data_IF_480498140732
#
_entry.id   IF_480498140732
#
_cell.length_a   1.000
_cell.length_b   1.000
_cell.length_c   1.000
_cell.angle_alpha   90.00
_cell.angle_beta   90.00
_cell.angle_gamma   90.00
#
_symmetry.space_group_name_H-M   'P 1'
#
loop_
_entity.id
_entity.type
_entity.pdbx_description
1 polymer ?
#
# COMPACT_ATOMS: atom_id res chain seq x y z
N UNK A 1 4.55 31.35 -4.35
CA UNK A 1 5.01 32.03 -3.32
C UNK A 1 4.82 31.73 -1.91
N UNK A 2 5.89 31.93 -0.75
CA UNK A 2 5.84 31.31 0.39
C UNK A 2 5.38 32.38 1.66
N UNK A 3 4.68 32.11 2.50
CA UNK A 3 4.24 32.92 3.94
C UNK A 3 5.42 32.26 5.02
N UNK A 4 5.71 33.13 5.99
CA UNK A 4 6.43 32.98 6.51
C UNK A 4 5.79 33.99 7.97
N UNK A 5 6.57 34.26 8.88
CA UNK A 5 7.00 35.46 9.99
C UNK A 5 6.79 36.61 9.33
N UNK A 6 6.45 37.95 10.39
CA UNK A 6 6.19 39.42 9.73
C UNK A 6 5.83 39.58 7.87
N UNK A 7 5.30 37.96 7.21
CA UNK A 7 4.20 38.74 6.22
C UNK A 7 3.07 39.13 6.32
N UNK A 8 2.40 40.24 5.42
CA UNK A 8 0.73 40.69 6.02
C UNK A 8 0.41 40.90 4.58
N UNK A 9 -1.13 40.30 4.23
CA UNK A 9 -1.83 40.60 3.47
C UNK A 9 -2.62 39.47 3.58
N UNK A 10 -3.50 39.86 2.35
CA UNK A 10 -4.79 38.72 1.68
C UNK A 10 -4.53 37.53 1.90
N UNK A 11 -3.41 36.80 1.66
CA UNK A 11 -2.88 36.11 0.96
C UNK A 11 -2.92 35.33 2.64
N UNK A 12 -1.97 36.23 3.72
CA UNK A 12 -2.41 35.64 4.94
C UNK A 12 -3.50 35.96 5.82
N UNK A 13 -4.56 36.26 5.60
CA UNK A 13 -5.50 36.40 5.96
C UNK A 13 -6.42 34.74 5.19
N UNK A 14 -6.54 34.78 4.03
CA UNK A 14 -6.55 33.47 3.65
C UNK A 14 -6.05 32.13 4.43
N UNK A 15 -5.28 32.06 4.63
CA UNK A 15 -4.23 30.91 5.17
C UNK A 15 -4.87 30.68 6.92
N UNK A 16 -4.92 31.59 7.90
CA UNK A 16 -5.70 32.24 8.93
C UNK A 16 -7.33 31.54 8.98
N UNK A 17 -7.96 32.33 7.73
CA UNK A 17 -9.41 31.70 7.72
C UNK A 17 -9.45 29.90 7.49
N UNK A 18 -8.43 29.14 6.67
CA UNK A 18 -8.59 27.63 6.94
C UNK A 18 -8.31 27.30 7.71
N UNK A 19 -6.95 28.08 8.45
CA UNK A 19 -6.57 26.99 9.64
C UNK A 19 -7.00 27.09 10.68
N UNK A 20 -8.46 28.39 10.86
CA UNK A 20 -9.47 28.57 11.90
C UNK A 20 -10.56 27.38 11.40
N UNK A 21 -11.00 27.33 10.26
CA UNK A 21 -11.75 26.36 9.61
C UNK A 21 -11.67 24.83 10.02
N UNK A 22 -10.19 24.40 9.83
CA UNK A 22 -9.62 23.58 9.89
C UNK A 22 -9.65 23.04 11.43
N UNK A 23 -9.97 23.79 12.36
CA UNK A 23 -9.93 23.52 13.94
C UNK A 23 -8.86 23.71 14.48
N UNK A 24 -7.57 24.17 14.10
CA UNK A 24 -6.79 25.01 14.33
C UNK A 24 -6.77 26.49 15.11
N UNK A 25 -5.90 26.93 15.80
CA UNK A 25 -5.75 28.25 16.42
C UNK A 25 -4.90 29.56 15.87
N UNK A 26 -5.02 30.02 14.77
CA UNK A 26 -3.86 31.18 14.10
C UNK A 26 -3.51 32.07 14.20
N UNK A 27 -4.68 32.95 15.64
CA UNK A 27 -5.09 34.19 16.22
C UNK A 27 -6.00 34.48 15.87
N UNK A 28 -5.82 36.02 15.61
CA UNK A 28 -6.85 37.09 14.82
C UNK A 28 -6.81 36.43 13.24
N UNK A 29 -7.82 36.37 12.83
CA UNK A 29 -7.83 37.06 11.23
C UNK A 29 -7.51 38.29 11.19
N UNK A 30 -6.34 38.74 11.07
CA UNK A 30 -5.43 40.08 10.67
C UNK A 30 -4.86 40.19 9.40
N UNK A 31 -4.55 39.38 9.14
CA UNK A 31 -3.92 39.13 7.58
C UNK A 31 -2.18 40.05 8.09
N UNK A 32 -1.67 39.49 9.73
CA UNK A 32 -0.44 39.28 10.32
C UNK A 32 0.01 38.31 10.62
N UNK A 33 1.42 37.33 9.63
CA UNK A 33 2.12 35.97 10.23
C UNK A 33 2.68 36.16 11.34
N UNK A 34 1.87 36.26 12.69
CA UNK A 34 2.91 36.00 13.84
C UNK A 34 2.61 34.82 14.36
N UNK A 35 3.15 34.82 15.94
CA UNK A 35 3.53 33.49 16.26
C UNK A 35 2.77 32.40 16.27
N UNK A 36 1.16 32.77 16.63
CA UNK A 36 -0.01 31.54 16.38
C UNK A 36 -0.32 31.37 15.02
N UNK A 37 -0.14 32.23 14.15
CA UNK A 37 -0.52 31.72 13.00
C UNK A 37 1.05 30.96 12.11
N UNK A 38 2.12 31.00 12.65
CA UNK A 38 3.09 29.95 12.37
C UNK A 38 2.69 28.75 13.40
N UNK A 39 2.52 28.57 14.71
CA UNK A 39 2.26 27.43 15.18
C UNK A 39 0.83 26.77 14.93
N UNK A 40 0.15 26.99 14.58
CA UNK A 40 -0.69 26.91 13.59
C UNK A 40 -0.37 26.02 12.37
N UNK A 41 0.16 26.64 11.63
CA UNK A 41 0.66 25.53 10.11
C UNK A 41 1.72 24.71 10.57
N UNK A 42 2.58 25.29 11.31
CA UNK A 42 3.24 23.76 11.92
C UNK A 42 2.58 22.52 12.53
N UNK A 43 1.67 22.61 13.21
CA UNK A 43 0.68 21.98 14.14
C UNK A 43 -0.18 21.36 12.61
N UNK A 44 -0.72 22.10 11.85
CA UNK A 44 -1.02 21.44 10.48
C UNK A 44 -0.42 21.10 9.28
N UNK A 45 1.22 20.94 9.58
CA UNK A 45 2.27 19.87 8.67
C UNK A 45 2.40 18.90 9.42
N UNK A 46 2.67 19.00 10.75
CA UNK A 46 3.01 17.68 11.54
C UNK A 46 1.39 16.72 11.62
N UNK A 47 0.59 17.23 11.51
CA UNK A 47 -0.64 16.49 11.18
C UNK A 47 -1.13 15.65 9.97
N UNK A 48 -0.39 16.68 8.40
CA UNK A 48 -0.40 15.97 7.71
C UNK A 48 0.77 15.55 6.56
N UNK A 49 1.81 14.99 7.82
CA UNK A 49 3.21 15.35 7.00
C UNK A 49 3.35 15.56 6.51
N UNK A 50 3.77 17.07 6.20
CA UNK A 50 4.68 17.86 5.28
C UNK A 50 5.70 18.52 6.51
N UNK A 51 6.66 18.74 5.93
CA UNK A 51 7.96 19.57 6.51
C UNK A 51 7.25 20.81 7.55
N UNK A 52 7.50 20.54 8.82
CA UNK A 52 6.84 20.90 9.79
C UNK A 52 7.71 22.12 10.20
N UNK A 53 8.11 23.08 8.70
CA UNK A 53 9.11 24.69 9.13
C UNK A 53 8.54 25.82 9.14
N UNK A 54 6.94 25.72 9.48
CA UNK A 54 6.46 27.09 9.66
C UNK A 54 6.07 27.92 8.71
N UNK A 55 6.39 27.63 7.19
CA UNK A 55 6.06 27.71 6.14
C UNK A 55 4.93 27.76 5.42
N UNK A 56 4.14 28.77 4.78
CA UNK A 56 3.08 27.98 3.49
C UNK A 56 4.12 28.19 2.28
N UNK A 57 4.47 27.21 2.11
CA UNK A 57 4.86 26.77 0.82
C UNK A 57 3.66 26.23 -0.48
N UNK A 58 4.15 25.39 -1.36
CA UNK A 58 3.29 25.26 -2.47
C UNK A 58 2.75 23.95 -1.82
N UNK A 59 3.91 22.81 -1.07
CA UNK A 59 2.98 21.83 -0.24
C UNK A 59 1.85 22.11 0.85
N UNK A 60 2.36 23.24 1.64
CA UNK A 60 1.15 23.72 2.54
C UNK A 60 0.29 24.09 1.99
N UNK A 61 0.11 24.97 0.83
CA UNK A 61 -0.92 25.18 0.06
C UNK A 61 -1.77 24.64 -0.37
N UNK A 62 -1.83 23.68 -1.25
CA UNK A 62 -2.02 22.54 -1.65
C UNK A 62 -2.83 21.73 -0.24
N UNK A 63 -1.98 21.36 0.88
CA UNK A 63 -3.03 20.56 2.24
C UNK A 63 -4.11 21.32 2.48
N UNK A 64 -3.86 22.61 2.43
CA UNK A 64 -4.59 23.81 3.22
C UNK A 64 -6.24 23.55 2.56
N UNK A 65 -5.95 23.68 1.38
CA UNK A 65 -7.27 23.96 0.53
C UNK A 65 -7.85 22.36 0.33
N UNK A 66 -6.68 20.97 -0.01
CA UNK A 66 -7.36 19.37 0.28
C UNK A 66 -7.76 19.16 1.50
N UNK A 67 -8.09 19.79 2.59
CA UNK A 67 -8.29 19.57 3.98
C UNK A 67 -9.61 20.50 4.44
N UNK A 68 -9.84 21.34 3.38
CA UNK A 68 -10.74 22.29 3.48
C UNK A 68 -11.68 21.64 2.44
N UNK A 69 -11.71 21.45 1.24
CA UNK A 69 -12.37 20.72 0.23
C UNK A 69 -13.17 19.47 1.00
N UNK A 70 -12.05 18.72 1.65
CA UNK A 70 -12.75 17.39 2.25
C UNK A 70 -13.81 18.06 3.76
N UNK A 71 -13.54 19.13 4.46
CA UNK A 71 -14.63 19.33 5.10
C UNK A 71 -15.60 19.99 4.64
N UNK A 72 -15.80 20.64 3.59
CA UNK A 72 -16.38 21.26 2.87
C UNK A 72 -17.75 19.94 2.36
N UNK A 73 -17.12 19.47 2.01
CA UNK A 73 -17.74 17.97 1.54
C UNK A 73 -18.49 17.19 2.64
N UNK A 74 -17.44 16.86 3.71
CA UNK A 74 -18.66 16.53 4.67
C UNK A 74 -19.51 17.29 5.35
N UNK A 75 -19.69 18.93 5.32
CA UNK A 75 -20.39 19.32 5.37
C UNK A 75 -21.99 19.51 4.29
N UNK A 76 -21.28 19.72 3.05
CA UNK A 76 -22.24 20.16 2.49
C UNK A 76 -23.44 18.93 2.05
N UNK A 77 -22.99 17.59 2.14
CA UNK A 77 -23.39 16.43 1.88
C UNK A 77 -23.74 15.50 2.95
N UNK A 78 -24.23 16.01 4.08
CA UNK A 78 -24.79 14.70 5.35
C UNK A 78 -24.90 13.39 5.09
N UNK A 79 -25.38 13.43 3.64
CA UNK A 79 -26.11 11.96 3.16
C UNK A 79 -24.80 10.58 2.75
N UNK A 80 -23.78 11.70 2.57
CA UNK A 80 -22.65 10.76 1.69
C UNK A 80 -21.79 9.24 3.15
N UNK A 81 -22.61 9.93 3.92
CA UNK A 81 -22.57 8.43 5.18
C UNK A 81 -23.61 7.65 4.88
N UNK A 82 -24.69 7.62 4.21
CA UNK A 82 -25.72 6.66 4.07
C UNK A 82 -25.23 6.29 2.55
N UNK A 83 -24.75 7.05 1.59
CA UNK A 83 -24.18 6.06 0.41
C UNK A 83 -23.23 5.47 0.52
N UNK A 84 -22.40 5.55 0.97
CA UNK A 84 -21.27 4.22 1.33
C UNK A 84 -21.78 2.76 1.90
N UNK A 85 -22.65 2.83 2.45
CA UNK A 85 -23.68 1.53 2.80
C UNK A 85 -23.76 0.56 1.17
N UNK A 86 -24.27 1.48 -0.41
CA UNK A 86 -24.35 0.79 -1.38
C UNK A 86 -23.71 -0.51 -1.81
N UNK A 87 -21.92 -0.15 -1.35
CA UNK A 87 -21.25 -1.23 -2.04
C UNK A 87 -19.94 -1.56 -1.52
N UNK A 88 -20.46 -1.92 -0.89
CA UNK A 88 -19.19 -2.84 0.12
C UNK A 88 -18.85 -3.91 -0.95
N UNK A 89 -17.16 -3.57 -0.93
CA UNK A 89 -17.29 -5.44 -1.79
C UNK A 89 -16.54 -6.28 -1.05
N UNK A 90 -17.57 -7.19 -1.78
CA UNK A 90 -17.30 -8.76 -0.84
C UNK A 90 -15.69 -8.95 -0.83
N UNK A 91 -15.85 -9.72 0.41
CA UNK A 91 -14.61 -10.39 0.50
C UNK A 91 -14.99 -11.67 0.12
N UNK A 92 -13.80 -12.34 -0.73
CA UNK A 92 -14.13 -13.17 -1.35
C UNK A 92 -13.12 -14.60 -1.16
N UNK A 93 -13.72 -15.57 -0.79
CA UNK A 93 -12.57 -16.34 -0.39
C UNK A 93 -12.22 -17.05 -2.19
N UNK A 94 -10.90 -17.40 -2.59
CA UNK A 94 -10.21 -17.82 -3.54
C UNK A 94 -9.41 -19.11 -3.29
N UNK A 95 -8.93 -19.90 -4.20
CA UNK A 95 -8.40 -21.12 -3.67
C UNK A 95 -6.93 -21.10 -3.94
N UNK A 96 -5.90 -21.70 -3.08
CA UNK A 96 -4.42 -21.31 -3.64
C UNK A 96 -4.42 -22.82 -3.48
N UNK A 97 -2.93 -23.36 -3.97
CA UNK A 97 -2.55 -24.58 -3.68
C UNK A 97 -1.54 -24.70 -2.57
N UNK A 98 -2.22 -25.76 -2.00
CA UNK A 98 -1.20 -25.92 -0.77
C UNK A 98 0.42 -26.79 -1.07
N UNK A 99 0.78 -26.13 -0.13
CA UNK A 99 2.23 -26.29 -0.49
C UNK A 99 3.08 -26.31 0.77
N UNK A 100 3.57 -27.19 1.56
CA UNK A 100 3.92 -27.17 2.68
C UNK A 100 2.50 -26.66 3.96
N UNK A 101 3.11 -25.96 4.58
CA UNK A 101 2.57 -25.31 5.95
C UNK A 101 1.50 -23.76 5.10
N UNK A 102 1.79 -23.74 3.93
CA UNK A 102 0.86 -22.68 3.48
C UNK A 102 -1.06 -22.88 3.23
N UNK A 103 -1.28 -22.04 2.92
CA UNK A 103 -3.20 -22.22 2.65
C UNK A 103 -3.21 -22.21 1.60
N UNK A 104 -4.25 -23.43 1.67
CA UNK A 104 -4.73 -23.66 0.32
C UNK A 104 -6.04 -22.94 -0.21
N UNK A 105 -6.12 -21.91 0.53
CA UNK A 105 -7.47 -20.63 0.31
C UNK A 105 -6.99 -19.54 0.91
N UNK A 106 -7.49 -18.42 1.23
CA UNK A 106 -7.62 -16.87 1.42
C UNK A 106 -8.25 -15.84 1.58
N UNK A 107 -8.58 -15.16 1.86
CA UNK A 107 -9.36 -13.92 1.62
C UNK A 107 -9.19 -12.63 0.67
N UNK A 108 -9.26 -12.19 -0.19
CA UNK A 108 -9.29 -10.71 -1.00
C UNK A 108 -10.82 -10.13 -1.62
N UNK A 109 -10.41 -8.93 -1.31
CA UNK A 109 -11.47 -8.06 -1.63
C UNK A 109 -11.59 -8.36 -3.29
N UNK A 110 -13.34 -8.51 -3.65
CA UNK A 110 -13.54 -8.85 -5.18
C UNK A 110 -12.87 -8.52 -6.12
N UNK A 111 -12.90 -7.54 -6.45
CA UNK A 111 -11.94 -7.21 -7.47
C UNK A 111 -10.24 -7.94 -7.62
N UNK A 112 -9.69 -7.36 -6.24
CA UNK A 112 -8.31 -8.31 -6.49
C UNK A 112 -8.44 -9.97 -6.81
N UNK A 113 -9.84 -10.53 -6.28
CA UNK A 113 -9.80 -11.76 -6.59
C UNK A 113 -10.21 -12.09 -7.54
N UNK A 114 -10.54 -11.28 -8.36
CA UNK A 114 -11.16 -11.35 -9.77
C UNK A 114 -9.92 -11.62 -10.56
N UNK A 115 -8.81 -10.53 -10.42
CA UNK A 115 -7.69 -10.49 -10.99
C UNK A 115 -6.63 -11.83 -10.73
N UNK A 116 -7.09 -11.82 -9.42
CA UNK A 116 -5.96 -13.17 -8.83
C UNK A 116 -6.36 -14.69 -9.55
N UNK A 117 -7.40 -14.34 -9.63
CA UNK A 117 -8.12 -15.88 -10.35
C UNK A 117 -7.96 -15.88 -11.61
N UNK A 118 -7.58 -14.47 -12.87
CA UNK A 118 -7.23 -15.07 -13.97
C UNK A 118 -5.81 -14.59 -14.01
N UNK A 119 -4.92 -14.71 -13.15
CA UNK A 119 -2.98 -14.98 -12.97
C UNK A 119 -3.53 -16.76 -12.35
N UNK A 120 -3.92 -17.10 -11.41
CA UNK A 120 -4.44 -18.85 -11.10
C UNK A 120 -4.70 -19.35 -12.44
N UNK A 121 -5.37 -18.85 -13.38
CA UNK A 121 -6.12 -19.86 -14.15
C UNK A 121 -4.61 -20.25 -15.62
N UNK A 122 -3.79 -19.11 -15.58
CA UNK A 122 -3.24 -19.20 -16.68
C UNK A 122 -2.21 -19.56 -16.00
N UNK A 123 -1.56 -19.96 -14.65
CA UNK A 123 -0.69 -20.51 -13.90
C UNK A 123 -1.12 -22.17 -13.76
N UNK A 124 -2.37 -22.62 -13.80
CA UNK A 124 -2.74 -23.70 -13.54
C UNK A 124 -2.70 -24.73 -14.65
N UNK A 125 -3.33 -23.82 -15.89
CA UNK A 125 -3.78 -24.34 -17.03
C UNK A 125 -1.98 -24.79 -18.02
N UNK A 126 -1.25 -24.44 -17.26
CA UNK A 126 0.34 -24.35 -17.80
C UNK A 126 0.81 -25.70 -17.05
N UNK A 127 0.34 -25.93 -15.78
CA UNK A 127 0.85 -27.12 -14.65
C UNK A 127 1.40 -26.67 -13.71
N UNK A 128 1.85 -25.23 -13.49
CA UNK A 128 2.05 -24.46 -12.52
C UNK A 128 1.57 -24.84 -10.72
N UNK A 129 1.72 -24.08 -10.33
CA UNK A 129 0.99 -24.18 -9.00
C UNK A 129 1.33 -22.02 -8.46
N UNK A 130 0.00 -21.96 -7.58
CA UNK A 130 0.23 -20.62 -7.06
C UNK A 130 -0.36 -21.09 -5.39
N UNK A 131 0.65 -21.03 -4.92
CA UNK A 131 0.92 -21.10 -3.00
C UNK A 131 0.68 -20.03 -2.26
N UNK A 132 0.46 -20.25 -0.96
CA UNK A 132 0.02 -18.48 -0.61
C UNK A 132 0.48 -18.92 0.86
N UNK A 133 0.64 -17.88 1.32
CA UNK A 133 0.81 -17.14 3.28
C UNK A 133 -0.05 -16.52 3.68
N UNK A 134 -1.34 -16.32 2.50
CA UNK A 134 -2.47 -15.66 3.04
C UNK A 134 -2.73 -14.21 2.41
N UNK A 135 -3.60 -13.31 2.78
CA UNK A 135 -3.78 -12.00 2.30
C UNK A 135 -4.57 -10.95 3.51
N UNK A 136 -6.24 -11.59 3.82
CA UNK A 136 -6.61 -10.76 4.59
C UNK A 136 -5.60 -10.44 6.14
N UNK A 137 -5.27 -9.25 6.38
CA UNK A 137 -5.12 -9.03 8.03
C UNK A 137 -5.99 -8.63 8.39
N UNK A 138 -6.24 -9.22 9.96
CA UNK A 138 -7.40 -8.55 10.95
C UNK A 138 -7.01 -7.19 11.24
N UNK A 139 -7.77 -6.35 11.35
CA UNK A 139 -7.79 -4.96 11.82
C UNK A 139 -7.26 -4.75 12.99
N UNK A 140 -7.04 -5.87 14.27
CA UNK A 140 -6.47 -5.83 15.55
C UNK A 140 -5.00 -6.40 15.19
N UNK A 141 -4.70 -6.76 14.37
CA UNK A 141 -3.21 -7.77 14.44
C UNK A 141 -2.04 -6.45 14.88
N UNK A 142 -1.46 -7.07 15.48
CA UNK A 142 -0.34 -6.08 16.21
C UNK A 142 0.67 -5.25 15.34
N UNK A 143 0.55 -4.00 15.13
CA UNK A 143 1.59 -3.58 14.61
C UNK A 143 2.80 -3.66 14.90
N UNK A 144 3.95 -3.25 14.28
CA UNK A 144 5.37 -3.30 14.75
C UNK A 144 5.97 -3.48 13.56
N UNK A 145 7.69 -3.57 13.97
CA UNK A 145 8.95 -3.53 12.78
C UNK A 145 8.70 -4.15 11.61
N UNK A 146 7.97 -5.41 11.45
CA UNK A 146 7.45 -6.06 10.20
C UNK A 146 6.33 -6.28 9.93
N UNK A 147 5.24 -5.62 10.67
CA UNK A 147 4.03 -4.83 10.48
C UNK A 147 3.57 -3.58 10.15
N UNK A 148 3.11 -3.31 9.14
CA UNK A 148 2.77 -1.67 8.80
C UNK A 148 1.11 -1.50 9.56
N UNK A 149 0.67 -0.62 10.14
CA UNK A 149 -0.23 -0.39 10.20
C UNK A 149 -1.30 0.15 8.83
N UNK A 150 -0.09 0.49 7.94
CA UNK A 150 -1.45 0.61 7.09
C UNK A 150 -0.91 0.17 5.85
N UNK A 151 -0.58 -1.67 5.75
CA UNK A 151 -0.74 -2.25 4.82
C UNK A 151 -1.45 -2.74 4.20
N UNK A 152 -1.56 -2.81 2.62
CA UNK A 152 -3.02 -3.34 1.98
C UNK A 152 -3.44 -4.69 1.96
N UNK A 153 -2.99 -5.34 2.97
CA UNK A 153 -3.92 -6.72 3.54
C UNK A 153 -5.11 -6.34 4.35
N UNK A 154 -5.21 -5.00 4.86
CA UNK A 154 -6.17 -4.63 5.84
C UNK A 154 -7.56 -4.61 4.66
N UNK A 155 -6.80 -3.61 2.95
CA UNK A 155 -7.85 -3.59 2.50
C UNK A 155 -8.05 -4.77 1.40
N UNK A 156 -8.04 -5.72 1.69
CA UNK A 156 -7.48 -6.92 0.75
C UNK A 156 -7.63 -7.04 -0.51
N UNK A 157 -6.20 -5.84 -0.33
CA UNK A 157 -5.69 -5.78 -1.59
C UNK A 157 -4.32 -6.67 -2.13
N UNK A 158 -3.80 -7.07 -1.12
CA UNK A 158 -2.42 -8.08 -1.04
C UNK A 158 -2.64 -9.47 -0.58
N UNK A 159 -1.55 -10.03 -1.12
CA UNK A 159 -1.53 -11.77 -1.21
C UNK A 159 -0.04 -11.62 -1.05
N UNK A 160 0.46 -12.38 -0.12
CA UNK A 160 1.21 -13.32 0.15
C UNK A 160 1.84 -14.38 -0.69
N UNK A 161 2.64 -15.15 -1.53
CA UNK A 161 3.06 -16.17 -2.24
C UNK A 161 3.43 -16.91 -0.54
N UNK A 162 3.78 -18.56 -0.76
CA UNK A 162 3.70 -19.23 0.17
C UNK A 162 5.85 -18.80 0.45
N UNK A 163 6.05 -18.11 2.06
CA UNK A 163 7.16 -18.11 1.91
C UNK A 163 8.78 -18.57 1.95
N UNK A 164 8.09 -20.39 1.71
CA UNK A 164 8.49 -21.36 1.70
C UNK A 164 8.77 -22.10 0.31
N UNK A 165 8.01 -21.63 -0.85
CA UNK A 165 7.75 -21.72 -1.96
C UNK A 165 8.76 -21.71 -2.96
N UNK A 166 9.75 -20.50 -2.75
CA UNK A 166 11.05 -19.58 -3.15
C UNK A 166 12.30 -19.51 -2.36
N UNK A 167 13.04 -19.27 -3.23
CA UNK A 167 14.36 -18.94 -2.52
C UNK A 167 14.91 -20.14 -1.92
N UNK A 168 14.28 -20.80 -1.33
CA UNK A 168 14.98 -21.81 -0.07
C UNK A 168 15.77 -23.31 -0.81
N UNK A 169 15.24 -23.91 -1.88
CA UNK A 169 15.46 -24.70 -2.54
C UNK A 169 15.40 -24.53 -4.24
N UNK A 170 16.05 -24.04 -4.87
CA UNK A 170 16.02 -23.25 -6.31
C UNK A 170 16.07 -24.59 -7.18
N UNK A 171 16.02 -25.31 -6.89
CA UNK A 171 16.11 -26.87 -7.60
C UNK A 171 14.65 -28.06 -7.60
N UNK A 172 13.82 -26.89 -6.75
CA UNK A 172 12.67 -27.82 -6.32
C UNK A 172 11.56 -26.90 -5.92
N UNK A 173 12.02 -25.65 -5.39
CA UNK A 173 11.08 -24.97 -4.70
C UNK A 173 9.84 -24.58 -5.98
N UNK A 174 8.60 -24.32 -6.27
CA UNK A 174 7.37 -23.78 -6.87
C UNK A 174 7.90 -22.90 -7.72
N UNK A 175 8.42 -21.47 -6.86
CA UNK A 175 9.08 -20.19 -7.56
C UNK A 175 10.36 -20.74 -7.71
N UNK A 176 10.78 -19.94 -8.51
CA UNK A 176 12.35 -19.09 -8.90
C UNK A 176 12.55 -17.67 -8.83
N UNK A 177 13.36 -17.28 -8.39
CA UNK A 177 13.68 -15.87 -7.83
C UNK A 177 15.18 -15.21 -8.53
N UNK A 178 14.65 -14.22 -9.24
CA UNK A 178 15.59 -13.59 -9.77
C UNK A 178 15.66 -12.12 -9.42
N UNK A 179 17.18 -11.71 -9.13
CA UNK A 179 16.76 -10.00 -8.66
C UNK A 179 16.45 -9.14 -10.17
N UNK A 180 15.90 -8.30 -9.91
CA UNK A 180 14.85 -7.50 -10.94
C UNK A 180 15.16 -5.50 -10.73
N UNK A 181 16.97 -5.34 -10.59
CA UNK A 181 16.86 -3.87 -10.28
C UNK A 181 16.96 -3.18 -8.78
N UNK A 182 16.28 -2.13 -8.09
CA UNK A 182 16.78 -1.72 -7.00
C UNK A 182 15.92 -2.72 -5.71
N UNK A 183 16.37 -3.89 -5.46
CA UNK A 183 15.87 -4.54 -4.13
C UNK A 183 14.41 -4.70 -4.67
N UNK A 184 14.09 -4.83 -5.98
CA UNK A 184 13.16 -6.12 -6.42
C UNK A 184 13.28 -7.35 -6.73
N UNK A 185 12.61 -8.18 -6.81
CA UNK A 185 12.72 -9.58 -7.34
C UNK A 185 11.50 -9.94 -8.45
N UNK A 186 12.02 -10.84 -8.97
CA UNK A 186 11.16 -11.36 -10.51
C UNK A 186 11.15 -12.74 -9.95
N UNK A 187 9.82 -13.11 -9.42
CA UNK A 187 9.17 -14.42 -9.63
C UNK A 187 8.88 -15.44 -10.56
N UNK A 188 9.47 -16.24 -10.77
CA UNK A 188 8.95 -17.33 -12.05
C UNK A 188 8.21 -18.80 -11.40
N UNK A 189 7.36 -19.17 -11.81
CA UNK A 189 6.37 -20.34 -11.58
C UNK A 189 7.43 -21.35 -12.57
N UNK A 190 7.35 -22.63 -11.84
CA UNK A 190 7.84 -23.94 -12.75
C UNK A 190 6.58 -24.02 -13.44
N UNK A 191 6.47 -24.42 -14.44
CA UNK A 191 5.14 -25.29 -15.27
C UNK A 191 5.45 -25.44 -16.08
N UNK A 192 5.13 -27.06 -16.54
CA UNK A 192 5.17 -27.95 -17.66
C UNK A 192 4.96 -27.27 -19.10
N UNK A 193 3.65 -26.23 -19.00
CA UNK A 193 3.61 -25.99 -19.97
C UNK A 193 4.21 -24.32 -20.00
N UNK A 194 5.33 -24.11 -19.43
CA UNK A 194 5.85 -22.66 -19.50
C UNK A 194 7.00 -22.68 -20.09
N UNK A 195 6.99 -20.98 -21.11
CA UNK A 195 8.47 -21.37 -21.75
C UNK A 195 9.56 -21.53 -21.43
N UNK A 196 10.64 -22.53 -22.10
CA UNK A 196 11.89 -22.55 -21.67
C UNK A 196 12.87 -21.16 -21.90
N UNK A 197 13.42 -21.11 -20.39
CA UNK A 197 13.97 -20.37 -19.82
C UNK A 197 15.48 -20.46 -18.83
N UNK A 198 16.06 -19.51 -19.08
CA UNK A 198 17.82 -19.72 -18.10
C UNK A 198 17.25 -18.43 -17.14
N UNK A 199 17.20 -18.50 -15.98
CA UNK A 199 16.78 -17.81 -15.17
C UNK A 199 18.57 -17.76 -13.85
N UNK A 200 18.71 -16.79 -13.55
CA UNK A 200 19.56 -16.67 -12.94
C UNK A 200 18.96 -16.67 -11.41
N UNK A 201 19.03 -18.03 -11.10
CA UNK A 201 18.27 -18.07 -9.37
C UNK A 201 19.05 -17.34 -8.16
N UNK A 202 18.40 -16.75 -7.83
CA UNK A 202 19.06 -16.12 -6.14
C UNK A 202 18.65 -17.23 -4.76
N UNK A 203 18.96 -17.01 -3.65
CA UNK A 203 18.78 -17.49 -2.47
C UNK A 203 18.37 -16.86 -1.15
N UNK A 204 18.64 -17.15 -0.22
CA UNK A 204 18.46 -16.54 0.88
C UNK A 204 20.00 -16.50 1.54
N UNK A 205 20.90 -17.84 1.09
CA UNK A 205 22.04 -17.24 1.24
C UNK A 205 22.88 -16.57 0.49
N UNK A 206 22.20 -16.45 -1.02
CA UNK A 206 23.07 -16.14 -2.05
C UNK A 206 22.27 -15.21 -2.31
N UNK A 207 22.14 -13.66 -1.95
CA UNK A 207 20.56 -12.63 -2.02
C UNK A 207 21.19 -11.63 -3.43
N UNK A 208 22.31 -11.91 -3.85
CA UNK A 208 22.92 -10.56 -4.61
C UNK A 208 23.43 -11.12 -5.81
N UNK A 209 23.37 -13.01 -5.66
CA UNK A 209 24.35 -13.84 -6.46
C UNK A 209 23.56 -14.56 -7.14
N UNK A 210 23.13 -14.98 -8.02
CA UNK A 210 22.07 -16.15 -8.66
C UNK A 210 23.02 -17.36 -9.28
N UNK A 211 22.26 -18.92 -9.01
CA UNK A 211 22.95 -19.49 -10.19
C UNK A 211 21.83 -19.54 -11.47
N UNK A 212 22.71 -20.17 -12.34
CA UNK A 212 21.77 -20.04 -13.38
C UNK A 212 21.17 -21.52 -13.42
N UNK A 213 19.67 -21.67 -13.65
CA UNK A 213 18.86 -22.76 -13.95
C UNK A 213 18.53 -22.53 -14.99
N UNK A 214 17.83 -23.93 -15.72
CA UNK A 214 17.38 -23.66 -16.49
C UNK A 214 16.16 -24.84 -16.72
N UNK A 215 14.83 -24.61 -17.69
CA UNK A 215 13.95 -25.36 -17.21
C UNK A 215 12.23 -24.50 -17.82
N UNK A 216 11.63 -25.31 -17.96
CA UNK A 216 10.40 -24.59 -18.10
C UNK A 216 9.68 -23.72 -16.95
N UNK A 217 8.87 -22.23 -17.33
CA UNK A 217 8.22 -21.44 -16.26
C UNK A 217 7.53 -20.24 -17.06
N UNK A 218 6.72 -20.03 -15.84
CA UNK A 218 5.92 -19.12 -16.47
C UNK A 218 6.58 -17.87 -15.56
N UNK A 219 6.66 -16.33 -15.78
CA UNK A 219 6.84 -15.18 -15.55
C UNK A 219 5.88 -15.01 -14.73
N UNK A 220 5.59 -15.17 -13.71
CA UNK A 220 4.34 -15.09 -12.71
C UNK A 220 4.17 -13.36 -12.26
N UNK A 221 5.68 -12.68 -12.30
CA UNK A 221 5.64 -11.60 -12.17
C UNK A 221 4.72 -10.80 -13.29
N UNK A 222 5.15 -10.93 -14.26
CA UNK A 222 4.54 -10.24 -15.40
C UNK A 222 3.05 -10.29 -15.86
N UNK A 223 2.42 -11.59 -15.27
CA UNK A 223 1.12 -12.26 -15.20
C UNK A 223 0.51 -11.29 -14.22
N UNK A 224 0.98 -11.14 -13.19
CA UNK A 224 0.44 -10.39 -11.77
C UNK A 224 0.40 -8.23 -11.92
N UNK A 225 1.32 -8.15 -12.93
CA UNK A 225 1.32 -6.89 -13.25
C UNK A 225 0.77 -6.69 -14.18
N UNK A 226 -0.03 -7.66 -15.29
CA UNK A 226 -0.89 -7.20 -16.58
C UNK A 226 -2.11 -7.32 -15.58
N UNK A 227 -2.27 -7.71 -14.24
CA UNK A 227 -3.68 -7.93 -13.64
C UNK A 227 -3.45 -6.64 -12.52
N UNK A 228 -2.99 -5.58 -12.79
CA UNK A 228 -2.67 -4.74 -11.96
C UNK A 228 -2.43 -5.01 -10.68
N UNK A 229 -1.76 -5.87 -10.35
CA UNK A 229 -0.56 -6.13 -9.09
C UNK A 229 0.78 -5.67 -9.30
N UNK A 230 0.95 -4.88 -8.38
CA UNK A 230 2.70 -4.43 -7.82
C UNK A 230 3.65 -5.10 -6.90
N UNK A 231 4.53 -5.13 -7.09
CA UNK A 231 5.59 -6.27 -6.16
C UNK A 231 5.81 -4.66 -5.22
N UNK A 232 6.81 -5.02 -4.03
CA UNK A 232 6.72 -4.52 -3.33
C UNK A 232 8.90 -4.86 -2.99
N UNK A 233 9.74 -3.85 -2.38
CA UNK A 233 11.37 -3.72 -2.33
C UNK A 233 11.67 -4.85 -1.43
N UNK A 234 12.40 -5.63 -1.49
CA UNK A 234 12.99 -5.89 -0.12
C UNK A 234 13.65 -5.11 0.81
N UNK A 235 13.45 -5.09 1.87
CA UNK A 235 13.86 -4.59 3.01
C UNK A 235 15.44 -4.24 2.65
N UNK A 236 16.03 -3.09 2.80
CA UNK A 236 17.62 -2.94 3.13
C UNK A 236 18.35 -3.48 3.54
N UNK A 237 17.56 -3.80 5.29
CA UNK A 237 18.25 -4.81 6.12
C UNK A 237 18.55 -6.20 5.42
N UNK A 238 17.41 -6.73 4.80
CA UNK A 238 17.66 -8.56 3.99
C UNK A 238 19.27 -8.37 3.28
N UNK A 239 19.81 -7.30 3.08
CA UNK A 239 20.88 -7.57 2.17
C UNK A 239 21.98 -7.25 2.78
N UNK A 240 22.00 -6.95 4.21
CA UNK A 240 23.12 -6.88 5.28
C UNK A 240 23.16 -7.55 6.49
N UNK A 241 22.37 -8.87 6.35
CA UNK A 241 22.35 -9.71 7.33
C UNK A 241 20.84 -10.12 7.63
N UNK A 242 20.40 -9.35 7.24
CA UNK A 242 18.59 -9.42 8.12
C UNK A 242 17.80 -10.68 7.64
N UNK A 243 16.79 -10.81 8.29
CA UNK A 243 16.29 -11.89 8.39
C UNK A 243 15.28 -12.27 6.68
N UNK A 244 14.84 -13.65 6.48
CA UNK A 244 14.06 -14.33 5.58
C UNK A 244 13.45 -13.30 5.25
N UNK A 245 12.34 -13.07 6.28
CA UNK A 245 10.94 -12.04 5.72
C UNK A 245 11.57 -10.50 5.31
N UNK A 246 12.78 -10.23 5.33
CA UNK A 246 13.21 -8.89 5.04
C UNK A 246 13.11 -9.17 3.19
N UNK A 247 13.05 -10.13 2.37
CA UNK A 247 13.09 -10.14 1.11
C UNK A 247 11.68 -9.82 0.67
N UNK A 248 11.00 -9.81 0.88
CA UNK A 248 9.32 -9.68 0.42
C UNK A 248 9.14 -9.57 -0.92
N UNK A 249 9.79 -11.21 -1.66
CA UNK A 249 9.61 -11.52 -2.58
C UNK A 249 8.62 -12.26 -3.12
N UNK A 250 7.64 -12.12 -1.83
CA UNK A 250 6.36 -13.04 -2.17
C UNK A 250 5.25 -12.43 -2.16
N UNK A 251 5.32 -11.37 -2.04
CA UNK A 251 4.06 -9.97 -2.00
C UNK A 251 3.57 -9.03 -2.92
N UNK A 252 2.81 -9.29 -3.60
CA UNK A 252 1.91 -8.54 -4.52
C UNK A 252 0.55 -8.12 -3.87
N UNK A 253 0.73 -6.60 -3.78
CA UNK A 253 -0.18 -5.89 -3.99
C UNK A 253 -1.10 -5.11 -5.23
N UNK A 254 -2.18 -5.04 -5.05
CA UNK A 254 -3.33 -4.81 -6.42
C UNK A 254 -3.27 -3.21 -6.38
N UNK A 255 -2.74 -2.77 -7.05
CA UNK A 255 -2.84 -1.35 -6.92
C UNK A 255 -3.53 -0.55 -8.43
N UNK A 256 -4.16 -1.53 -9.20
CA UNK A 256 -5.53 -1.28 -10.16
C UNK A 256 -6.48 -0.60 -9.29
N UNK A 257 -6.79 0.67 -10.23
CA UNK A 257 -7.87 2.04 -9.88
C UNK A 257 -7.92 2.52 -8.76
N UNK A 258 -6.14 2.29 -8.12
CA UNK A 258 -5.71 3.43 -6.97
C UNK A 258 -5.66 4.77 -7.82
N UNK A 259 -5.33 5.87 -7.50
CA UNK A 259 -5.09 7.41 -8.27
C UNK A 259 -4.10 8.13 -7.55
N UNK A 260 -2.83 7.68 -7.41
CA UNK A 260 -2.03 8.61 -6.83
C UNK A 260 -2.49 9.94 -6.74
N UNK A 261 -1.66 10.39 -5.14
CA UNK A 261 -2.43 11.71 -5.29
C UNK A 261 -3.56 12.03 -4.73
N UNK A 262 -4.47 11.09 -4.56
CA UNK A 262 -6.04 11.05 -4.10
C UNK A 262 -6.91 9.72 -3.72
N UNK A 263 -6.33 8.83 -3.66
CA UNK A 263 -6.67 7.66 -3.52
C UNK A 263 -6.23 8.06 -2.05
N UNK A 264 -6.93 7.51 -1.12
CA UNK A 264 -7.10 7.29 0.50
C UNK A 264 -7.13 5.70 1.20
N UNK A 265 -5.84 5.57 2.20
CA UNK A 265 -6.35 4.11 3.09
C UNK A 265 -7.52 4.31 3.66
N UNK A 266 -8.16 5.39 3.79
CA UNK A 266 -9.00 4.95 4.66
C UNK A 266 -10.23 4.82 3.29
N UNK A 267 -10.33 5.84 2.22
CA UNK A 267 -11.32 5.51 1.74
C UNK A 267 -11.23 3.88 0.68
N UNK A 268 -10.32 3.38 0.98
CA UNK A 268 -10.12 1.62 0.87
C UNK A 268 -10.60 0.80 1.80
N UNK A 269 -10.49 1.11 2.52
CA UNK A 269 -10.59 0.70 3.67
C UNK A 269 -12.60 0.17 3.73
N UNK A 270 -12.62 1.73 3.77
CA UNK A 270 -14.61 1.80 3.90
C UNK A 270 -15.13 0.90 2.56
N UNK A 271 -14.19 0.59 1.37
CA UNK A 271 -15.22 -0.17 0.30
C UNK A 271 -14.98 -1.73 0.86
N UNK A 272 -14.45 -1.95 2.04
CA UNK A 272 -14.70 -3.64 2.78
C UNK A 272 -15.45 -3.76 3.96
N UNK A 273 -15.29 -2.39 4.68
CA UNK A 273 -15.93 -2.51 5.92
C UNK A 273 -16.25 -1.39 6.17
N UNK A 274 -17.68 -0.97 7.03
CA UNK A 274 -18.05 0.15 7.70
C UNK A 274 -17.25 0.67 8.62
N UNK A 275 -17.69 2.07 8.38
CA UNK A 275 -16.78 2.92 9.52
C UNK A 275 -16.90 1.88 10.79
N UNK A 276 -17.81 2.01 11.22
CA UNK A 276 -18.30 1.38 12.82
C UNK A 276 -16.90 -0.04 12.82
N UNK A 277 -16.54 -0.77 12.06
CA UNK A 277 -16.06 -1.69 11.93
C UNK A 277 -13.97 -1.27 12.41
N UNK A 278 -13.92 -0.18 11.73
CA UNK A 278 -12.75 0.43 11.18
C UNK A 278 -12.63 1.35 12.70
N UNK A 279 -13.27 2.08 12.86
CA UNK A 279 -12.91 3.76 13.56
C UNK A 279 -12.39 3.80 15.03
N UNK A 280 -12.24 2.22 15.84
CA UNK A 280 -11.45 2.02 17.23
C UNK A 280 -10.50 0.93 16.70
N UNK A 281 -10.13 0.99 15.37
CA UNK A 281 -8.66 0.34 14.75
C UNK A 281 -7.79 0.64 14.53
N UNK A 282 -6.28 -0.13 14.85
CA UNK A 282 -5.30 0.93 14.41
C UNK A 282 -4.69 1.05 12.78
N UNK A 283 -5.20 0.87 12.37
CA UNK A 283 -5.06 0.92 10.74
C UNK A 283 -6.18 2.49 10.49
N UNK A 284 -7.32 2.97 10.93
CA UNK A 284 -8.04 3.75 10.85
C UNK A 284 -7.50 4.99 11.58
N UNK A 285 -6.21 5.10 12.09
CA UNK A 285 -5.91 6.35 12.85
C UNK A 285 -4.77 7.16 11.46
N UNK A 286 -4.53 5.83 10.52
CA UNK A 286 -3.88 6.42 9.28
C UNK A 286 -4.76 6.41 7.94
N UNK A 287 -6.35 6.50 8.44
CA UNK A 287 -7.43 6.65 6.91
C UNK A 287 -6.87 8.01 6.12
N UNK A 288 -6.20 9.00 6.68
CA UNK A 288 -6.03 10.10 5.66
C UNK A 288 -4.52 10.15 4.91
N UNK A 289 -3.85 8.92 4.61
CA UNK A 289 -2.76 8.82 4.20
C UNK A 289 -3.32 8.80 2.73
N UNK A 290 -2.13 8.94 2.02
CA UNK A 290 -2.78 9.13 0.14
C UNK A 290 -1.48 8.34 -0.63
N UNK A 291 -2.42 7.41 -1.28
CA UNK A 291 -1.51 6.46 -2.01
C UNK A 291 -0.52 7.47 -3.34
N UNK A 292 1.12 6.93 -3.14
CA UNK A 292 1.77 7.99 -3.64
C UNK A 292 2.56 8.73 -3.16
N UNK A 293 1.99 8.91 -2.00
CA UNK A 293 2.53 10.21 -1.43
C UNK A 293 3.45 9.65 0.18
N UNK A 294 2.05 9.31 0.87
CA UNK A 294 2.55 9.07 2.51
C UNK A 294 1.80 7.73 2.86
N UNK A 295 1.58 7.25 2.04
CA UNK A 295 0.54 5.45 2.41
C UNK A 295 1.40 4.41 1.75
N UNK A 296 2.04 4.43 0.54
CA UNK A 296 2.33 3.36 0.05
C UNK A 296 3.49 3.80 -1.25
#
# INVERSE_FOLDING_TARGET
>A
MNLRENNRGEDVKTVQEILKQLGYNPGPIDGWYGEKTESAVIQFQERNNLYADGIVGPNTWRGLHQALEIQIEEQINPQIENDFQADLMDWVRVPADQYRDGYDRFFLRKDAAEAYMRVRERVIDAGGKLTSSGARRSLRATVGASRSATSFHYTGRALDLFVGSGMENRGRDPFVIAADGDRYWRVFARAEGGEPMEIEAVTYGSRNRGRLISGRFIDLTALFEAEGFERIRARPSFFTGGTWLGAEWWHFQYENGLKKGASTFGGELLKVYTENQVRSTPPWQFRTRIFGINWF
#
